data_IF_603087915703
#
_entry.id   IF_603087915703
#
_cell.length_a   1.000
_cell.length_b   1.000
_cell.length_c   1.000
_cell.angle_alpha   90.00
_cell.angle_beta   90.00
_cell.angle_gamma   90.00
#
_symmetry.space_group_name_H-M   'P 1'
#
loop_
_entity.id
_entity.type
_entity.pdbx_description
1 polymer ?
#
# COMPACT_ATOMS: atom_id res chain seq x y z
N UNK A 1 14.92 1.85 -1.57
CA UNK A 1 14.12 0.96 -1.15
C UNK A 1 14.46 0.22 0.29
N UNK A 2 14.01 0.30 1.30
CA UNK A 2 14.46 0.09 2.89
C UNK A 2 14.80 -1.26 3.24
N UNK A 3 14.53 -2.14 2.39
CA UNK A 3 14.57 -3.80 2.20
C UNK A 3 13.22 -4.75 2.48
N UNK A 4 12.70 -4.23 3.70
CA UNK A 4 11.65 -5.45 3.77
C UNK A 4 10.20 -4.25 4.19
N UNK A 5 9.47 -5.08 3.01
CA UNK A 5 7.78 -4.46 2.38
C UNK A 5 7.08 -4.24 4.21
N UNK A 6 6.97 -5.15 4.82
CA UNK A 6 6.38 -4.96 5.96
C UNK A 6 6.98 -4.12 6.86
N UNK A 7 7.99 -3.65 7.18
CA UNK A 7 8.16 -2.29 8.04
C UNK A 7 7.94 -1.27 7.48
N UNK A 8 8.14 -1.35 6.07
CA UNK A 8 7.82 -0.13 4.97
C UNK A 8 6.47 0.54 5.35
N UNK A 9 4.91 -0.96 5.18
CA UNK A 9 4.05 -0.26 5.61
C UNK A 9 3.50 -0.47 7.21
N UNK A 10 4.11 -0.47 7.72
CA UNK A 10 4.04 0.01 9.37
C UNK A 10 4.57 1.51 9.48
N UNK A 11 5.66 1.55 8.88
CA UNK A 11 6.26 2.95 8.80
C UNK A 11 5.21 3.55 8.26
N UNK A 12 4.63 3.51 7.03
CA UNK A 12 3.33 4.03 6.36
C UNK A 12 2.56 3.97 7.35
N UNK A 13 1.54 2.87 8.26
CA UNK A 13 0.40 3.08 9.49
C UNK A 13 1.05 4.13 10.96
N UNK A 14 2.67 4.38 10.73
CA UNK A 14 2.61 4.98 12.04
C UNK A 14 3.05 6.74 11.15
N UNK A 15 3.27 7.15 9.84
CA UNK A 15 2.96 8.07 9.28
C UNK A 15 4.52 8.82 9.20
N UNK A 16 5.43 7.78 9.59
CA UNK A 16 7.03 8.22 8.88
C UNK A 16 7.25 8.32 7.65
N UNK A 17 6.35 7.43 6.80
CA UNK A 17 6.75 7.23 5.46
C UNK A 17 4.90 7.56 4.86
N UNK A 18 4.91 8.72 3.61
CA UNK A 18 3.58 8.85 3.34
C UNK A 18 2.90 8.10 2.48
N UNK A 19 3.45 7.45 1.84
CA UNK A 19 3.03 6.20 1.16
C UNK A 19 3.90 4.88 0.25
N UNK A 20 3.33 3.76 0.00
CA UNK A 20 4.49 3.45 -0.09
C UNK A 20 3.70 2.31 -1.68
N UNK A 21 3.85 1.97 -2.63
CA UNK A 21 3.34 0.67 -3.49
C UNK A 21 4.54 0.22 -3.86
N UNK A 22 3.98 -1.53 -4.78
CA UNK A 22 4.87 -1.95 -5.66
C UNK A 22 4.39 -3.02 -6.12
N UNK A 23 4.68 -3.08 -7.68
CA UNK A 23 4.21 -4.27 -8.38
C UNK A 23 4.81 -5.66 -7.94
N UNK A 24 3.89 -6.87 -8.25
CA UNK A 24 4.16 -7.75 -7.96
C UNK A 24 3.10 -9.14 -7.65
N UNK A 25 3.69 -10.52 -7.06
CA UNK A 25 2.97 -11.76 -6.32
C UNK A 25 3.40 -11.57 -4.68
N UNK A 26 4.13 -10.44 -4.35
CA UNK A 26 4.17 -11.12 -3.27
C UNK A 26 3.26 -10.77 -2.30
N UNK A 27 1.89 -11.01 -2.03
CA UNK A 27 0.91 -11.10 -0.93
C UNK A 27 0.84 -10.86 0.25
N UNK A 28 1.97 -12.05 0.20
CA UNK A 28 1.89 -12.28 1.98
C UNK A 28 2.43 -11.54 2.32
N UNK A 29 3.55 -10.71 1.48
CA UNK A 29 4.49 -9.51 2.50
C UNK A 29 3.59 -8.21 3.17
N UNK A 30 2.51 -7.88 2.12
CA UNK A 30 1.38 -7.13 2.25
C UNK A 30 0.50 -6.84 3.11
N UNK A 31 0.31 -8.23 2.75
CA UNK A 31 -1.17 -8.48 3.84
C UNK A 31 -1.10 -7.72 5.21
N UNK A 32 -0.70 -8.37 6.25
CA UNK A 32 -0.42 -7.84 7.68
C UNK A 32 0.03 -6.46 7.43
N UNK A 33 0.75 -6.23 6.62
CA UNK A 33 0.90 -4.23 6.64
C UNK A 33 -0.36 -3.52 6.15
N UNK A 34 -0.83 -4.20 4.89
CA UNK A 34 -2.01 -3.14 4.42
C UNK A 34 -3.85 -3.33 5.93
N UNK A 35 -3.36 -4.28 6.37
CA UNK A 35 -4.60 -4.20 7.43
C UNK A 35 -3.74 -3.38 8.59
N UNK A 36 -2.82 -3.10 9.10
CA UNK A 36 -2.46 -2.05 10.11
C UNK A 36 -2.26 -0.94 9.03
N UNK A 37 -2.31 -0.36 8.28
CA UNK A 37 -2.64 0.82 7.33
C UNK A 37 -4.21 1.18 7.59
N UNK A 38 -4.62 0.26 7.59
CA UNK A 38 -6.16 0.20 7.26
C UNK A 38 -6.88 0.56 8.61
N UNK A 39 -6.24 0.05 9.31
CA UNK A 39 -6.62 0.41 10.89
C UNK A 39 -6.02 1.67 11.05
N UNK A 40 -4.99 2.49 11.04
CA UNK A 40 -4.35 3.66 11.42
C UNK A 40 -5.02 4.52 10.29
N UNK A 41 -6.29 4.69 9.51
CA UNK A 41 -7.04 5.25 8.53
C UNK A 41 -6.71 5.70 7.51
N UNK A 42 -5.48 4.92 7.20
CA UNK A 42 -4.90 4.93 5.57
C UNK A 42 -5.59 4.17 4.41
N UNK A 43 -5.62 3.95 3.50
CA UNK A 43 -6.11 3.81 2.15
C UNK A 43 -5.14 2.66 1.60
N UNK A 44 -5.66 1.42 1.40
CA UNK A 44 -5.07 0.34 0.22
C UNK A 44 -5.79 0.21 -0.47
N UNK A 45 -5.44 0.08 -1.89
CA UNK A 45 -6.24 -0.74 -3.04
C UNK A 45 -5.13 -1.49 -3.69
N UNK A 46 -5.31 -2.35 -4.64
CA UNK A 46 -4.13 -2.99 -5.42
C UNK A 46 -3.75 -1.67 -6.27
N UNK A 47 -2.89 -2.40 -7.77
CA UNK A 47 -2.43 -0.88 -8.46
C UNK A 47 -3.35 -0.54 -9.50
N UNK A 48 -4.37 -1.04 -9.64
CA UNK A 48 -5.59 -0.92 -10.34
C UNK A 48 -6.63 0.20 -9.94
N UNK A 49 -6.55 -0.22 -8.61
CA UNK A 49 -7.22 0.69 -7.98
C UNK A 49 -8.45 0.20 -6.97
N UNK A 50 -8.20 -1.19 -7.39
CA UNK A 50 -9.54 -2.32 -6.99
C UNK A 50 -9.36 -2.56 -5.57
N UNK A 51 -10.24 -2.96 -4.37
CA UNK A 51 -9.67 -3.72 -3.80
C UNK A 51 -8.36 -4.94 -3.41
N UNK A 52 -7.99 -4.42 -2.26
CA UNK A 52 -6.48 -5.37 -2.18
C UNK A 52 -7.23 -6.27 -1.69
N UNK A 53 -6.46 -7.42 -2.42
CA UNK A 53 -6.90 -8.88 -1.81
C UNK A 53 -5.47 -9.94 -2.32
N UNK A 54 -5.64 -11.18 -1.84
CA UNK A 54 -4.47 -12.09 -2.28
C UNK A 54 -4.34 -12.61 -3.93
N UNK A 55 -5.32 -11.88 -4.27
CA UNK A 55 -5.10 -12.42 -5.56
C UNK A 55 -4.82 -10.86 -6.50
N UNK A 56 -4.28 -9.99 -5.61
CA UNK A 56 -3.67 -8.41 -6.42
C UNK A 56 -2.34 -8.56 -6.59
N UNK A 57 -1.78 -7.75 -7.98
CA UNK A 57 -0.51 -8.18 -8.62
C UNK A 57 -0.02 -6.88 -8.10
N UNK A 58 -0.41 -6.08 -6.90
CA UNK A 58 0.69 -5.08 -6.38
C UNK A 58 -0.07 -4.32 -5.15
N UNK A 59 0.27 -3.56 -4.90
CA UNK A 59 -0.09 -2.71 -3.54
C UNK A 59 0.01 -0.88 -3.83
N UNK A 60 -1.03 -0.39 -3.61
CA UNK A 60 -0.95 0.68 -2.88
C UNK A 60 -0.99 0.80 -1.79
N UNK A 61 -0.48 2.03 -1.16
CA UNK A 61 -0.53 2.26 0.68
C UNK A 61 -0.48 3.41 1.36
N UNK A 62 -0.96 4.32 1.71
CA UNK A 62 -1.10 5.63 2.40
C UNK A 62 -1.93 6.25 2.73
N UNK A 63 -1.63 7.70 3.41
CA UNK A 63 -2.71 8.44 3.48
C UNK A 63 -3.94 8.63 2.42
N UNK A 64 -4.90 8.78 3.27
CA UNK A 64 -5.70 8.95 1.82
C UNK A 64 -5.70 9.69 0.71
N UNK A 65 -5.26 11.25 0.82
CA UNK A 65 -4.74 12.15 -0.01
C UNK A 65 -3.80 12.11 -0.82
N UNK A 66 -2.69 11.10 -0.83
CA UNK A 66 -1.70 11.01 -1.31
C UNK A 66 -1.89 9.37 -1.88
N UNK A 67 -2.62 8.56 -1.52
CA UNK A 67 -3.15 7.60 -2.06
C UNK A 67 -3.45 7.62 -3.52
N UNK A 68 -4.63 9.11 -3.46
CA UNK A 68 -5.61 9.04 -4.55
C UNK A 68 -4.23 9.48 -5.86
N UNK A 69 -3.65 10.31 -5.10
CA UNK A 69 -2.90 10.92 -6.43
C UNK A 69 -1.61 10.08 -6.51
N UNK A 70 -1.07 8.84 -6.22
CA UNK A 70 -0.32 7.97 -7.05
C UNK A 70 -1.28 6.92 -7.67
N UNK A 71 -2.52 6.46 -7.11
CA UNK A 71 -3.28 6.21 -7.68
C UNK A 71 -3.37 6.44 -9.54
N UNK A 72 -3.47 7.95 -9.23
CA UNK A 72 -4.19 8.43 -10.37
C UNK A 72 -2.85 8.81 -11.44
N UNK A 73 -1.61 8.63 -10.79
CA UNK A 73 0.22 8.30 -11.66
C UNK A 73 0.23 7.45 -12.06
N UNK A 74 -0.49 6.06 -11.27
CA UNK A 74 -0.07 4.76 -11.77
C UNK A 74 -0.93 3.89 -13.06
N UNK A 75 -2.41 4.99 -12.95
CA UNK A 75 -3.18 4.75 -14.47
C UNK A 75 -2.62 5.33 -15.51
N UNK A 76 -2.14 4.72 -16.59
CA UNK A 76 -2.04 4.99 -17.71
C UNK A 76 -3.01 5.29 -18.31
#
# INVERSE_FOLDING_TARGET
>A
MLGSVALQLADVACGRIDAYWEYGEQFYDWMAGALVVQEAAGAVTDINGDPFTWASTGIIAGNMQLHAVIQAMLKR
#
